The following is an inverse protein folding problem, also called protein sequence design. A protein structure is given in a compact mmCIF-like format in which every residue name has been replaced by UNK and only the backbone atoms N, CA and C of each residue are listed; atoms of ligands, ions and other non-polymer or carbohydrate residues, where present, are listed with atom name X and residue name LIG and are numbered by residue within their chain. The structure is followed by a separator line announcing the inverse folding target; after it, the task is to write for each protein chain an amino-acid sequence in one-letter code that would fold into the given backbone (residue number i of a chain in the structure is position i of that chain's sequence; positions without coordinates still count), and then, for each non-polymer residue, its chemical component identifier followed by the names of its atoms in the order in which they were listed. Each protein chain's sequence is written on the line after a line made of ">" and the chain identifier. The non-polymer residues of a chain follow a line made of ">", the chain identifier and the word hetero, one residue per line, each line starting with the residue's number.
data_IF_620635461235
#
_entry.id   IF_620635461235
#
_cell.length_a   1.000
_cell.length_b   1.000
_cell.length_c   1.000
_cell.angle_alpha   90.00
_cell.angle_beta   90.00
_cell.angle_gamma   90.00
#
_symmetry.space_group_name_H-M   'P 1'
#
loop_
_entity.id
_entity.type
_entity.pdbx_description
1 polymer ?
#
# COMPACT_ATOMS: atom_id res chain seq x y z
N UNK A 1 31.91 -26.04 21.92
CA UNK A 1 32.32 -25.98 20.94
C UNK A 1 31.44 -27.27 20.46
N UNK A 2 30.70 -27.66 19.69
CA UNK A 2 30.60 -28.35 18.68
C UNK A 2 29.06 -28.38 18.28
N UNK A 3 28.04 -27.78 17.42
CA UNK A 3 27.73 -28.26 15.86
C UNK A 3 26.05 -28.68 16.87
N UNK A 4 24.76 -27.98 16.05
CA UNK A 4 24.23 -28.71 15.78
C UNK A 4 22.91 -27.65 14.37
N UNK A 5 22.35 -28.70 13.78
CA UNK A 5 22.01 -28.59 12.21
C UNK A 5 20.64 -28.45 11.87
N UNK A 6 20.41 -27.83 10.71
CA UNK A 6 19.36 -27.07 9.83
C UNK A 6 18.40 -28.36 9.85
N UNK A 7 16.79 -28.01 9.66
CA UNK A 7 15.99 -28.63 9.13
C UNK A 7 14.99 -27.71 9.69
N UNK A 8 13.95 -26.72 9.11
CA UNK A 8 13.09 -27.37 7.99
C UNK A 8 11.93 -26.89 8.42
N UNK A 9 11.28 -25.76 8.16
CA UNK A 9 9.90 -25.18 8.23
C UNK A 9 8.90 -25.55 6.85
N UNK A 10 8.55 -26.55 7.38
CA UNK A 10 7.06 -26.87 6.26
C UNK A 10 6.08 -26.23 6.19
N UNK A 11 5.38 -26.19 4.81
CA UNK A 11 4.25 -25.11 4.46
C UNK A 11 3.07 -26.26 4.91
N UNK A 12 2.54 -25.12 5.37
CA UNK A 12 0.47 -26.10 6.02
C UNK A 12 -0.03 -25.52 4.92
N UNK A 13 -0.67 -25.93 3.86
CA UNK A 13 -1.78 -26.51 2.86
C UNK A 13 -2.99 -27.19 4.02
N UNK A 14 -4.08 -26.74 4.23
CA UNK A 14 -5.14 -27.36 5.18
C UNK A 14 -5.96 -27.50 3.71
N UNK A 15 -6.08 -28.58 3.03
CA UNK A 15 -7.06 -29.14 1.92
C UNK A 15 -8.18 -30.13 3.45
N UNK A 16 -8.98 -29.32 3.19
CA UNK A 16 -10.51 -30.49 3.66
C UNK A 16 -11.15 -31.26 3.00
N UNK A 17 -10.83 -32.10 3.40
CA UNK A 17 -11.59 -33.24 2.47
C UNK A 17 -12.73 -33.52 2.98
N UNK A 18 -14.19 -33.50 2.20
CA UNK A 18 -15.41 -34.38 2.85
C UNK A 18 -15.33 -35.19 3.26
N UNK A 19 -16.12 -35.61 4.72
CA UNK A 19 -17.03 -36.61 4.80
C UNK A 19 -18.35 -36.53 4.72
N UNK A 20 -19.26 -38.08 4.35
CA UNK A 20 -20.08 -38.09 4.00
C UNK A 20 -21.52 -38.59 4.90
N UNK A 21 -22.47 -38.09 4.96
CA UNK A 21 -23.89 -38.74 4.94
C UNK A 21 -23.93 -39.62 6.35
N UNK A 22 -25.11 -39.02 7.34
CA UNK A 22 -26.27 -39.83 7.41
C UNK A 22 -27.29 -39.06 7.92
N UNK A 23 -28.81 -39.14 6.99
CA UNK A 23 -29.69 -38.39 7.25
C UNK A 23 -30.85 -38.30 8.49
N UNK A 24 -31.60 -37.55 8.85
CA UNK A 24 -33.34 -37.68 8.72
C UNK A 24 -34.12 -36.13 8.94
N UNK A 25 -35.01 -36.01 8.51
CA UNK A 25 -36.02 -34.26 8.40
C UNK A 25 -37.15 -34.94 9.22
N UNK A 26 -37.76 -33.83 10.03
CA UNK A 26 -37.97 -32.45 9.63
C UNK A 26 -38.35 -31.84 10.93
N UNK A 27 -38.50 -30.27 10.43
CA UNK A 27 -39.13 -29.28 11.12
C UNK A 27 -38.21 -28.36 12.34
N UNK A 28 -38.63 -26.70 11.65
CA UNK A 28 -38.43 -25.90 13.20
C UNK A 28 -37.23 -25.24 13.54
N UNK A 29 -36.99 -24.68 12.94
CA UNK A 29 -36.59 -23.17 13.44
C UNK A 29 -35.91 -22.28 12.53
N UNK A 30 -36.14 -21.08 12.42
CA UNK A 30 -35.83 -20.12 11.40
C UNK A 30 -35.17 -18.85 12.51
N UNK A 31 -34.12 -19.63 12.75
CA UNK A 31 -32.54 -18.37 13.47
C UNK A 31 -32.02 -17.82 12.50
N UNK A 32 -32.48 -16.57 11.50
CA UNK A 32 -31.75 -15.79 11.46
C UNK A 32 -30.79 -15.82 12.31
N UNK A 33 -29.67 -16.73 12.02
CA UNK A 33 -27.75 -16.70 12.19
C UNK A 33 -27.52 -14.85 11.70
N UNK A 34 -27.73 -13.82 12.55
CA UNK A 34 -26.93 -12.55 12.40
C UNK A 34 -25.68 -12.60 12.23
N UNK A 35 -25.35 -13.19 10.54
CA UNK A 35 -23.92 -13.07 10.35
C UNK A 35 -23.67 -11.97 10.98
N UNK A 36 -23.05 -11.98 11.97
CA UNK A 36 -21.79 -11.09 12.75
C UNK A 36 -21.03 -10.49 11.68
N UNK A 37 -21.22 -9.82 10.08
CA UNK A 37 -20.12 -9.47 10.01
C UNK A 37 -19.78 -8.51 11.26
N UNK A 38 -18.55 -9.13 11.79
CA UNK A 38 -17.50 -8.24 12.32
C UNK A 38 -17.08 -7.30 10.73
N UNK A 39 -17.21 -5.99 10.48
CA UNK A 39 -16.82 -5.33 9.39
C UNK A 39 -16.12 -4.89 10.46
N UNK A 40 -14.85 -5.78 10.38
CA UNK A 40 -13.51 -4.58 10.70
C UNK A 40 -13.37 -3.52 9.72
N UNK A 41 -14.14 -2.72 9.55
CA UNK A 41 -13.93 -1.50 8.52
C UNK A 41 -12.73 -1.01 9.21
N UNK A 42 -11.64 -0.84 9.38
CA UNK A 42 -10.25 0.00 9.07
C UNK A 42 -9.65 0.45 7.77
N UNK A 43 -10.44 1.63 7.41
CA UNK A 43 -10.39 2.48 6.15
C UNK A 43 -8.55 3.01 6.11
N UNK A 44 -7.79 2.63 5.30
CA UNK A 44 -6.71 3.94 5.03
C UNK A 44 -5.90 3.59 4.15
N UNK A 45 -5.90 4.25 2.67
CA UNK A 45 -5.00 4.35 1.45
C UNK A 45 -4.22 5.34 1.67
N UNK A 46 -2.71 5.05 1.18
CA UNK A 46 -1.53 5.25 1.62
C UNK A 46 -1.55 5.67 -0.15
N UNK A 47 -1.99 6.98 -0.42
CA UNK A 47 -1.72 8.12 -1.33
C UNK A 47 -1.89 7.16 -2.36
N UNK A 48 -3.16 6.92 -2.82
CA UNK A 48 -3.88 7.18 -4.06
C UNK A 48 -5.17 7.30 -3.36
N UNK A 49 -5.80 8.37 -3.35
CA UNK A 49 -7.58 8.50 -3.86
C UNK A 49 -8.19 7.03 -3.86
N UNK A 50 -9.12 6.99 -3.21
CA UNK A 50 -9.95 5.46 -3.28
C UNK A 50 -10.72 5.94 -4.56
N UNK A 51 -10.33 5.44 -5.92
CA UNK A 51 -11.23 5.50 -6.96
C UNK A 51 -11.33 3.96 -7.26
N UNK A 52 -12.15 3.27 -6.76
CA UNK A 52 -12.59 2.14 -7.47
C UNK A 52 -13.22 2.10 -8.45
N UNK A 53 -12.82 1.28 -10.00
CA UNK A 53 -13.61 1.53 -11.26
C UNK A 53 -15.06 0.76 -10.98
N UNK A 54 -15.41 0.02 -9.37
CA UNK A 54 -16.54 -0.76 -9.65
C UNK A 54 -16.99 -0.27 -8.80
N UNK A 55 -18.25 0.36 -9.89
CA UNK A 55 -19.54 1.36 -9.52
C UNK A 55 -20.28 0.27 -8.43
N UNK A 56 -20.71 1.29 -7.81
CA UNK A 56 -21.81 0.79 -6.20
C UNK A 56 -21.11 0.26 -4.99
N UNK A 57 -19.37 1.64 -4.45
CA UNK A 57 -19.33 1.10 -3.37
C UNK A 57 -18.79 3.20 -3.09
N UNK A 58 -19.18 3.91 -2.11
CA UNK A 58 -18.89 5.01 -1.70
C UNK A 58 -17.81 4.97 -0.54
N UNK A 59 -16.44 4.67 -1.14
CA UNK A 59 -15.38 5.19 -0.39
C UNK A 59 -15.77 6.47 0.30
N UNK A 60 -15.56 6.68 1.52
CA UNK A 60 -15.38 8.26 2.32
C UNK A 60 -15.15 9.07 1.64
N UNK A 61 -15.45 10.57 0.95
CA UNK A 61 -15.37 11.09 0.26
C UNK A 61 -14.42 12.13 0.43
N UNK A 62 -12.94 10.92 -0.10
CA UNK A 62 -11.62 12.09 -0.07
C UNK A 62 -10.99 12.13 -1.26
N UNK A 63 -11.37 13.85 -1.35
CA UNK A 63 -11.26 13.93 -2.62
C UNK A 63 -9.61 15.39 -3.11
N UNK A 64 -8.65 14.77 -3.17
CA UNK A 64 -7.63 16.13 -3.11
C UNK A 64 -7.49 16.33 -4.80
N UNK A 65 -6.99 17.86 -4.75
CA UNK A 65 -7.08 18.29 -6.43
C UNK A 65 -5.37 17.92 -7.04
N UNK A 66 -5.90 16.56 -7.39
CA UNK A 66 -4.66 15.40 -8.24
C UNK A 66 -5.41 14.80 -8.98
N UNK A 67 -4.90 14.66 -10.96
CA UNK A 67 -5.72 14.35 -11.87
C UNK A 67 -5.58 12.47 -11.33
N UNK A 68 -6.79 12.12 -11.64
CA UNK A 68 -6.69 11.17 -11.68
C UNK A 68 -5.90 9.86 -12.15
N UNK A 69 -5.30 8.93 -11.66
CA UNK A 69 -4.40 7.65 -12.12
C UNK A 69 -5.72 6.67 -12.10
N UNK A 70 -5.50 6.65 -13.51
CA UNK A 70 -6.51 4.87 -13.51
C UNK A 70 -5.55 3.54 -13.59
N UNK A 71 -4.31 3.45 -13.34
CA UNK A 71 -3.22 2.98 -13.27
C UNK A 71 -2.39 2.77 -11.85
N UNK A 72 -3.24 2.86 -11.03
CA UNK A 72 -2.58 3.36 -9.91
C UNK A 72 -1.95 2.39 -8.93
N UNK A 73 -3.22 0.70 -9.11
CA UNK A 73 -2.26 -0.13 -9.04
C UNK A 73 -1.09 -0.91 -9.76
N UNK A 74 -0.79 0.24 -10.92
CA UNK A 74 0.41 -0.43 -11.93
C UNK A 74 1.74 0.21 -11.97
N UNK A 75 2.04 0.67 -11.01
CA UNK A 75 3.46 1.01 -10.42
C UNK A 75 4.68 0.14 -10.37
N UNK A 76 4.96 -0.96 -11.22
CA UNK A 76 5.33 -2.08 -10.91
C UNK A 76 6.68 -1.52 -11.88
N UNK A 77 7.64 -0.69 -11.86
CA UNK A 77 8.77 -0.12 -12.01
C UNK A 77 8.86 -0.55 -13.71
N UNK A 78 7.66 -0.32 -14.25
CA UNK A 78 7.21 0.08 -15.91
C UNK A 78 7.37 -1.67 -16.51
N UNK A 79 7.33 -2.73 -15.68
CA UNK A 79 7.21 -3.48 -15.92
C UNK A 79 8.37 -5.03 -15.02
N UNK A 80 8.72 -5.97 -15.35
CA UNK A 80 9.48 -6.75 -15.28
C UNK A 80 10.75 -6.87 -16.29
N UNK A 81 10.85 -7.03 -17.54
CA UNK A 81 11.51 -6.82 -18.26
C UNK A 81 12.01 -5.45 -18.53
N UNK A 82 11.28 -4.18 -18.37
CA UNK A 82 11.48 -2.97 -18.66
C UNK A 82 13.06 -2.47 -17.18
N UNK A 83 12.19 -3.02 -16.34
CA UNK A 83 12.82 -3.10 -14.48
C UNK A 83 14.49 -3.94 -14.39
N UNK A 84 14.73 -5.22 -14.79
CA UNK A 84 15.51 -5.77 -14.95
C UNK A 84 16.80 -5.80 -15.99
N UNK A 85 16.12 -6.18 -17.26
CA UNK A 85 16.80 -6.16 -18.68
C UNK A 85 16.81 -5.25 -19.48
N UNK A 86 16.37 -4.34 -19.05
CA UNK A 86 16.40 -2.41 -19.94
C UNK A 86 16.84 -1.80 -18.62
N UNK A 87 16.50 -2.05 -17.52
CA UNK A 87 17.52 -0.33 -16.19
C UNK A 87 17.78 -1.48 -15.51
N UNK A 88 18.85 -2.63 -15.83
CA UNK A 88 19.37 -3.34 -14.96
C UNK A 88 19.22 -3.41 -13.60
N UNK A 89 18.17 -3.97 -13.24
CA UNK A 89 17.30 -3.99 -12.01
C UNK A 89 16.82 -2.76 -10.73
N UNK A 90 16.95 -1.66 -11.67
CA UNK A 90 16.52 0.24 -11.42
C UNK A 90 15.30 -0.14 -11.54
N UNK A 91 14.58 0.87 -11.14
CA UNK A 91 13.20 1.38 -10.48
C UNK A 91 13.02 3.11 -10.22
N UNK A 92 12.21 3.19 -10.39
CA UNK A 92 11.84 5.21 -9.98
C UNK A 92 11.52 5.16 -8.46
N UNK A 93 11.58 5.90 -7.94
CA UNK A 93 12.00 6.25 -6.77
C UNK A 93 10.31 5.64 -5.94
N UNK A 94 9.35 6.04 -6.99
CA UNK A 94 7.78 5.88 -6.45
C UNK A 94 7.01 5.20 -7.65
N UNK A 95 7.58 3.99 -8.57
CA UNK A 95 7.12 3.15 -8.70
C UNK A 95 6.86 3.44 -10.22
N UNK A 96 7.82 3.90 -11.05
CA UNK A 96 8.21 4.61 -12.21
C UNK A 96 8.81 3.63 -12.89
N UNK A 97 8.75 3.42 -14.71
CA UNK A 97 9.77 3.11 -14.90
C UNK A 97 11.27 4.05 -14.99
N UNK A 98 12.13 3.20 -14.13
CA UNK A 98 13.69 3.86 -14.43
C UNK A 98 14.03 4.83 -15.69
N UNK A 99 13.64 4.48 -16.60
CA UNK A 99 14.17 5.27 -17.86
C UNK A 99 13.30 6.40 -18.33
N UNK A 100 12.36 6.48 -17.42
CA UNK A 100 11.88 8.02 -17.22
C UNK A 100 12.31 9.46 -17.13
N UNK A 101 12.45 10.28 -17.53
CA UNK A 101 13.53 11.58 -17.15
C UNK A 101 12.31 11.94 -15.54
N UNK A 102 13.56 12.24 -14.55
CA UNK A 102 12.65 12.97 -13.60
C UNK A 102 12.35 14.17 -13.45
N UNK A 103 11.07 15.16 -12.68
CA UNK A 103 10.88 13.91 -12.12
C UNK A 103 9.12 13.37 -12.57
N UNK A 104 9.75 11.75 -12.32
CA UNK A 104 8.90 10.99 -13.08
C UNK A 104 7.37 11.06 -12.48
N UNK A 105 6.44 10.62 -12.90
CA UNK A 105 4.85 11.36 -12.98
C UNK A 105 4.48 10.61 -10.66
N UNK A 106 4.95 10.02 -10.59
CA UNK A 106 4.94 10.11 -8.93
C UNK A 106 5.58 10.13 -8.36
N UNK A 107 6.71 10.85 -8.45
CA UNK A 107 8.07 11.77 -7.88
C UNK A 107 7.81 13.16 -7.36
N UNK A 108 8.90 14.13 -6.46
CA UNK A 108 8.29 14.99 -6.63
C UNK A 108 8.67 16.16 -7.26
N UNK A 109 7.35 16.87 -7.41
CA UNK A 109 7.38 17.85 -8.77
C UNK A 109 6.92 17.80 -9.96
N UNK A 110 5.81 16.34 -10.03
CA UNK A 110 4.86 15.75 -10.96
C UNK A 110 4.22 16.10 -11.14
N UNK A 111 2.85 15.79 -12.03
CA UNK A 111 1.68 15.66 -12.05
C UNK A 111 0.90 15.10 -10.58
N UNK A 112 1.45 14.13 -10.17
CA UNK A 112 0.81 13.52 -9.07
C UNK A 112 1.40 13.61 -7.39
N UNK A 113 2.91 14.36 -7.34
CA UNK A 113 3.08 14.99 -6.32
C UNK A 113 2.52 16.01 -6.21
N UNK A 114 1.46 16.74 -5.59
CA UNK A 114 0.79 17.76 -5.37
C UNK A 114 1.37 19.04 -4.11
N UNK A 115 1.87 18.33 -3.91
CA UNK A 115 2.65 18.75 -2.76
C UNK A 115 1.67 18.92 -1.07
N UNK A 116 0.73 17.56 -0.94
CA UNK A 116 -0.22 17.28 -0.48
C UNK A 116 0.44 16.37 0.57
N UNK A 117 0.22 16.98 2.27
CA UNK A 117 0.35 16.29 3.36
C UNK A 117 -1.20 15.24 3.64
N UNK A 118 -1.13 14.24 3.04
CA UNK A 118 -2.50 13.22 2.88
C UNK A 118 -2.47 12.70 4.91
N UNK A 119 -1.10 12.90 5.81
CA UNK A 119 -1.58 12.78 6.89
C UNK A 119 -0.09 13.07 7.85
N UNK A 120 -1.16 13.49 8.93
CA UNK A 120 0.09 14.13 10.13
C UNK A 120 -0.17 12.55 11.07
N UNK A 121 1.50 12.73 11.71
CA UNK A 121 1.56 11.78 12.99
C UNK A 121 2.77 12.04 13.81
N UNK A 122 2.35 11.31 15.31
CA UNK A 122 3.14 11.94 15.81
C UNK A 122 4.61 11.07 16.13
N UNK A 123 5.87 11.65 16.20
CA UNK A 123 6.91 10.27 16.37
C UNK A 123 6.74 9.42 16.80
N UNK A 124 7.51 7.73 16.42
CA UNK A 124 7.17 6.50 17.37
C UNK A 124 5.71 6.25 17.21
N UNK A 125 5.17 6.75 16.62
CA UNK A 125 3.73 6.47 16.62
C UNK A 125 3.59 4.78 15.72
N UNK A 126 2.34 3.95 16.18
CA UNK A 126 2.28 2.85 15.75
C UNK A 126 1.05 3.21 14.42
N UNK A 127 1.65 2.82 13.32
CA UNK A 127 0.79 3.21 12.26
C UNK A 127 0.19 2.08 11.33
N UNK A 128 -1.19 2.29 10.78
CA UNK A 128 -1.73 0.85 10.37
C UNK A 128 -1.72 2.03 9.04
N UNK A 129 -1.31 0.50 8.44
CA UNK A 129 -1.26 0.77 6.85
C UNK A 129 -2.02 -0.18 6.11
N UNK A 130 -3.05 0.16 4.75
CA UNK A 130 -3.70 -0.54 4.20
C UNK A 130 -3.04 -0.83 3.21
N UNK A 131 -2.29 -2.11 2.25
CA UNK A 131 -1.86 -1.67 1.17
C UNK A 131 -3.71 -2.56 -0.35
N UNK A 132 -4.28 -2.10 -0.85
CA UNK A 132 -5.15 -2.44 -1.88
C UNK A 132 -4.34 -3.51 -2.46
N UNK A 133 -4.93 -4.86 -2.88
CA UNK A 133 -4.02 -5.61 -3.91
C UNK A 133 -4.83 -6.27 -4.65
N UNK A 134 -4.85 -5.79 -6.08
CA UNK A 134 -5.63 -6.43 -7.27
C UNK A 134 -5.67 -7.70 -7.43
N UNK A 135 -4.09 -8.32 -7.38
CA UNK A 135 -3.41 -9.45 -7.29
C UNK A 135 -2.80 -9.78 -6.40
N UNK A 136 -2.62 -11.22 -5.79
CA UNK A 136 -1.32 -11.69 -5.01
C UNK A 136 -0.29 -12.54 -5.03
N UNK A 137 0.63 -11.36 -6.11
CA UNK A 137 2.09 -11.90 -6.38
C UNK A 137 2.99 -12.15 -5.35
N UNK A 138 2.22 -12.67 -4.02
CA UNK A 138 2.92 -13.25 -2.79
C UNK A 138 4.16 -12.16 -2.41
N UNK A 139 5.57 -13.01 -2.01
CA UNK A 139 6.56 -11.87 -1.52
C UNK A 139 6.60 -11.12 -0.54
N UNK A 140 7.02 -9.86 -0.12
CA UNK A 140 6.96 -9.34 0.81
C UNK A 140 7.17 -7.48 1.02
N UNK A 141 6.34 -6.90 1.77
CA UNK A 141 6.15 -5.38 2.25
C UNK A 141 7.11 -4.96 2.40
N UNK A 142 8.02 -4.17 2.37
CA UNK A 142 9.11 -3.08 3.32
C UNK A 142 7.77 -1.84 3.20
N UNK A 143 8.15 -0.72 4.12
CA UNK A 143 7.84 0.37 4.60
C UNK A 143 8.92 1.40 4.61
N UNK A 144 9.33 2.49 4.30
CA UNK A 144 10.24 3.69 4.52
C UNK A 144 9.94 5.03 4.49
N UNK A 145 10.70 5.59 5.35
CA UNK A 145 10.26 6.70 5.40
C UNK A 145 11.43 8.11 4.59
N UNK A 146 11.54 8.53 4.05
CA UNK A 146 12.24 9.71 3.64
C UNK A 146 11.61 11.25 4.63
N UNK A 147 12.58 12.24 5.50
CA UNK A 147 12.37 13.20 5.47
C UNK A 147 12.78 14.07 5.11
N UNK A 148 12.17 14.74 4.30
CA UNK A 148 12.81 15.68 3.09
C UNK A 148 12.68 17.05 3.73
N UNK A 149 13.74 18.02 3.28
CA UNK A 149 13.12 19.59 4.16
C UNK A 149 12.47 20.84 3.47
N UNK A 150 12.07 20.28 2.32
CA UNK A 150 11.39 20.99 1.32
C UNK A 150 10.45 20.09 0.12
N UNK A 151 9.05 20.91 -0.38
CA UNK A 151 8.82 20.69 -0.94
C UNK A 151 9.12 20.29 -2.41
N UNK A 152 10.37 20.83 -2.44
CA UNK A 152 11.18 21.37 -3.82
C UNK A 152 12.12 19.98 -3.91
N UNK A 153 12.98 19.77 -2.35
CA UNK A 153 13.17 18.35 -2.46
C UNK A 153 13.34 16.97 -2.62
N UNK A 154 14.00 16.51 -4.10
CA UNK A 154 13.49 14.64 -4.36
C UNK A 154 13.90 14.23 -3.58
N UNK A 155 12.79 13.37 -3.11
CA UNK A 155 13.30 11.89 -2.66
C UNK A 155 13.90 10.95 -3.57
N UNK A 156 14.82 10.23 -2.93
CA UNK A 156 15.65 9.16 -3.39
C UNK A 156 15.88 7.88 -2.53
N UNK A 157 16.35 6.85 -3.18
CA UNK A 157 16.41 5.31 -2.46
C UNK A 157 17.45 5.25 -1.13
N UNK A 158 18.41 6.24 -1.33
CA UNK A 158 19.30 6.91 -0.42
C UNK A 158 18.78 7.60 0.60
N UNK A 159 17.88 8.20 0.79
CA UNK A 159 16.69 8.79 1.72
C UNK A 159 15.94 7.42 2.03
N UNK A 160 15.59 6.71 1.62
CA UNK A 160 14.39 5.51 2.18
C UNK A 160 15.06 4.49 3.03
N UNK A 161 16.31 4.06 2.24
CA UNK A 161 17.37 3.26 2.85
C UNK A 161 17.97 3.37 3.91
N UNK A 162 17.93 4.40 4.45
CA UNK A 162 18.20 5.09 5.56
C UNK A 162 17.23 4.75 6.79
N UNK A 163 16.11 4.81 6.44
CA UNK A 163 14.95 4.90 7.14
C UNK A 163 13.90 3.81 7.23
N UNK A 164 14.31 3.07 7.13
CA UNK A 164 13.29 1.55 7.38
C UNK A 164 12.14 1.84 8.61
N UNK A 165 11.01 1.26 7.85
CA UNK A 165 10.57 1.41 9.46
C UNK A 165 9.58 -0.35 9.46
N UNK A 166 9.75 -0.84 11.06
CA UNK A 166 9.24 -2.28 11.30
C UNK A 166 8.44 -2.42 11.06
N UNK A 167 8.23 -3.53 10.78
CA UNK A 167 6.33 -3.98 10.87
C UNK A 167 6.81 -4.45 12.71
N UNK A 168 5.07 -4.39 13.15
CA UNK A 168 5.18 -4.43 14.12
C UNK A 168 4.18 -5.95 14.32
N UNK A 169 2.71 -5.47 13.10
CA UNK A 169 2.46 -6.61 13.05
C UNK A 169 1.86 -6.79 11.87
N UNK A 170 1.35 -7.39 11.24
CA UNK A 170 0.70 -7.97 9.73
C UNK A 170 -0.55 -9.48 9.91
N UNK A 171 -1.88 -8.74 9.28
CA UNK A 171 -2.80 -9.19 9.03
C UNK A 171 -3.10 -9.05 7.73
N UNK A 172 -3.34 -10.41 6.50
CA UNK A 172 -3.60 -9.85 5.43
C UNK A 172 -2.96 -8.82 4.78
N UNK A 173 -3.77 -8.02 4.46
CA UNK A 173 -2.91 -7.02 3.64
C UNK A 173 -2.48 -5.80 4.13
N UNK A 174 -2.98 -5.88 5.93
CA UNK A 174 -2.71 -4.76 6.69
C UNK A 174 -1.50 -4.54 7.34
N UNK A 175 -0.60 -3.79 7.19
CA UNK A 175 0.48 -3.64 8.60
C UNK A 175 0.83 -2.55 9.55
N UNK A 176 1.08 -2.81 10.52
CA UNK A 176 1.76 -2.01 11.59
C UNK A 176 2.52 -1.84 11.90
N UNK A 177 3.28 -0.54 11.67
CA UNK A 177 4.40 0.07 11.19
C UNK A 177 4.48 0.88 12.30
N UNK A 178 5.77 0.98 12.60
CA UNK A 178 6.29 2.18 14.08
C UNK A 178 7.20 3.02 12.77
N UNK A 179 6.71 4.49 13.21
CA UNK A 179 7.29 5.41 12.71
C UNK A 179 8.33 5.79 14.10
N UNK A 180 9.75 6.43 13.53
CA UNK A 180 10.88 6.69 13.97
C UNK A 180 10.62 7.73 15.18
N UNK A 181 10.88 7.31 16.61
CA UNK A 181 11.25 8.64 17.62
C UNK A 181 11.51 9.42 17.55
N UNK A 182 13.01 9.71 17.29
CA UNK A 182 13.73 11.03 16.85
C UNK A 182 13.27 11.48 15.33
N UNK A 183 12.37 10.79 14.55
CA UNK A 183 12.10 12.01 13.25
C UNK A 183 11.13 12.56 13.13
N UNK A 184 11.71 14.25 12.27
CA UNK A 184 10.45 15.06 12.70
C UNK A 184 10.83 15.57 11.17
N UNK A 185 9.52 15.96 10.53
CA UNK A 185 9.45 16.42 9.29
C UNK A 185 7.95 16.81 9.02
N UNK A 186 8.07 17.78 7.97
CA UNK A 186 6.74 18.64 7.27
C UNK A 186 6.56 17.77 5.96
N UNK A 187 7.29 17.69 5.63
CA UNK A 187 7.39 17.12 4.20
C UNK A 187 8.05 15.73 3.74
N UNK A 188 7.73 15.15 4.97
CA UNK A 188 8.03 13.66 4.78
C UNK A 188 7.57 12.70 3.02
N UNK A 189 8.16 11.55 2.76
CA UNK A 189 7.73 10.67 1.81
C UNK A 189 7.70 9.59 2.58
N UNK A 190 6.59 8.86 2.62
CA UNK A 190 6.41 7.32 3.02
C UNK A 190 6.51 6.44 1.97
N UNK A 191 7.13 5.41 1.92
CA UNK A 191 7.30 4.50 0.53
C UNK A 191 6.94 3.26 1.25
N UNK A 192 5.83 2.77 0.55
CA UNK A 192 5.47 1.10 0.37
C UNK A 192 6.56 0.94 -0.93
N UNK A 193 7.18 -0.28 -0.58
CA UNK A 193 7.87 -0.87 -1.22
C UNK A 193 7.69 -2.67 -1.61
N UNK A 194 6.75 -3.36 -2.50
CA UNK A 194 6.87 -4.98 -2.44
C UNK A 194 7.79 -5.65 -3.35
N UNK A 195 8.63 -6.56 -2.78
CA UNK A 195 9.16 -7.27 -3.85
C UNK A 195 8.63 -8.60 -4.30
N UNK A 196 7.43 -8.74 -5.05
CA UNK A 196 6.64 -10.38 -5.74
C UNK A 196 7.88 -11.04 -5.45
N UNK A 197 6.99 -12.40 -5.37
CA UNK A 197 8.06 -13.70 -5.10
C UNK A 197 7.49 -14.47 -6.06
N UNK A 198 6.78 -14.04 -7.34
CA UNK A 198 5.89 -15.31 -7.93
C UNK A 198 6.86 -15.88 -9.49
N UNK A 199 7.69 -15.53 -9.79
CA UNK A 199 8.65 -15.69 -10.51
C UNK A 199 9.66 -16.97 -10.02
N UNK A 200 9.74 -17.98 -11.06
CA UNK A 200 10.48 -18.89 -10.83
C UNK A 200 12.06 -18.44 -10.84
N UNK A 201 13.22 -18.58 -10.53
CA UNK A 201 14.48 -17.99 -11.00
C UNK A 201 15.55 -18.82 -9.96
N UNK A 202 17.13 -17.92 -10.21
CA UNK A 202 18.42 -18.68 -9.81
C UNK A 202 18.34 -17.84 -7.97
N UNK A 203 18.56 -18.64 -7.52
CA UNK A 203 18.54 -18.30 -5.98
C UNK A 203 20.55 -17.68 -5.92
N UNK A 204 21.03 -17.78 -6.77
CA UNK A 204 22.46 -17.74 -6.62
C UNK A 204 23.66 -18.37 -6.20
N UNK A 205 22.69 -19.75 -5.30
CA UNK A 205 23.92 -20.65 -4.91
C UNK A 205 24.06 -22.09 -5.53
N UNK A 206 23.17 -22.06 -7.02
CA UNK A 206 23.42 -23.08 -7.67
C UNK A 206 21.60 -24.01 -7.52
N UNK A 207 21.05 -23.46 -7.12
CA UNK A 207 19.94 -24.04 -7.17
C UNK A 207 18.31 -23.61 -7.75
N UNK A 208 17.76 -23.17 -8.22
CA UNK A 208 16.15 -22.64 -8.64
C UNK A 208 14.87 -22.81 -7.64
N UNK A 209 14.31 -21.64 -7.42
CA UNK A 209 13.08 -22.00 -6.19
C UNK A 209 12.43 -20.62 -6.95
N UNK A 210 11.14 -20.59 -6.36
CA UNK A 210 9.97 -19.75 -6.63
C UNK A 210 10.22 -18.44 -5.76
N UNK A 211 10.25 -17.06 -6.21
CA UNK A 211 10.60 -15.78 -5.53
C UNK A 211 12.24 -15.29 -5.38
N UNK A 212 12.96 -16.40 -6.27
CA UNK A 212 14.69 -16.53 -6.39
C UNK A 212 14.79 -15.75 -8.12
N UNK A 213 15.88 -14.88 -7.90
CA UNK A 213 16.06 -14.40 -9.09
C UNK A 213 15.25 -13.02 -9.54
N UNK A 214 15.14 -12.21 -10.38
CA UNK A 214 14.32 -11.12 -10.83
C UNK A 214 13.11 -11.49 -10.47
N UNK A 215 12.00 -10.71 -9.69
CA UNK A 215 11.09 -10.07 -9.64
C UNK A 215 10.39 -9.16 -9.52
N UNK A 216 9.26 -9.00 -9.69
CA UNK A 216 8.33 -7.59 -10.46
C UNK A 216 8.29 -7.05 -9.04
N UNK A 217 8.81 -5.73 -9.06
CA UNK A 217 8.76 -4.78 -7.78
C UNK A 217 7.71 -3.46 -7.96
N UNK A 218 6.83 -3.34 -6.90
CA UNK A 218 5.91 -2.02 -7.41
C UNK A 218 6.50 -1.00 -6.17
N UNK A 219 6.43 0.19 -5.93
CA UNK A 219 6.39 0.71 -5.48
C UNK A 219 5.42 2.45 -5.20
N UNK A 220 4.90 2.47 -4.26
CA UNK A 220 3.71 3.59 -4.41
C UNK A 220 4.88 4.74 -3.23
N UNK A 221 4.61 5.92 -3.26
CA UNK A 221 5.06 7.13 -2.45
C UNK A 221 3.95 8.24 -1.64
N UNK A 222 4.12 8.45 -0.46
CA UNK A 222 3.01 9.20 0.57
C UNK A 222 3.03 10.22 0.90
N UNK A 223 3.03 11.76 0.62
CA UNK A 223 3.07 12.84 1.36
C UNK A 223 2.38 12.71 3.02
N UNK A 224 3.65 12.86 3.58
CA UNK A 224 2.64 12.14 5.15
C UNK A 224 4.05 14.09 5.93
N UNK A 225 3.50 14.59 7.25
CA UNK A 225 4.00 14.89 8.20
C UNK A 225 4.35 14.12 9.67
N UNK A 226 5.91 14.32 10.38
CA UNK A 226 5.45 13.50 11.74
C UNK A 226 6.21 15.15 12.55
N UNK A 227 5.33 15.30 13.17
CA UNK A 227 5.69 16.58 14.44
C UNK A 227 4.93 16.48 15.66
N UNK A 228 5.64 17.40 16.65
CA UNK A 228 5.48 16.66 18.00
C UNK A 228 3.73 17.32 18.17
N UNK A 229 2.64 17.04 18.79
CA UNK A 229 1.60 17.30 19.35
C UNK A 229 0.41 16.92 18.24
N UNK A 230 1.08 15.86 17.00
CA UNK A 230 -0.01 15.41 16.24
C UNK A 230 -0.68 14.30 17.18
N UNK A 231 -1.65 13.36 16.35
CA UNK A 231 -2.37 12.31 17.05
C UNK A 231 -2.61 12.44 18.50
N UNK A 232 -2.85 13.28 19.25
CA UNK A 232 -3.34 14.04 20.57
C UNK A 232 -4.96 14.77 20.33
N UNK A 233 -5.65 14.27 19.47
CA UNK A 233 -6.84 14.28 19.50
C UNK A 233 -7.54 13.30 18.31
N UNK A 234 -6.56 11.96 18.57
CA UNK A 234 -7.18 11.23 17.49
C UNK A 234 -7.03 10.40 16.31
N UNK A 235 -7.35 9.32 15.35
CA UNK A 235 -6.97 9.74 14.04
C UNK A 235 -7.42 10.63 12.85
N UNK A 236 -8.78 11.64 13.40
CA UNK A 236 -9.48 11.86 13.03
C UNK A 236 -9.45 14.04 13.24
N UNK A 237 -8.45 14.39 13.88
CA UNK A 237 -8.02 15.24 15.02
C UNK A 237 -7.36 16.38 13.96
N UNK A 238 -5.82 16.17 13.25
CA UNK A 238 -4.94 16.37 12.88
C UNK A 238 -4.86 16.37 10.86
N UNK A 239 -5.72 15.41 10.54
CA UNK A 239 -5.25 14.83 9.23
C UNK A 239 -6.42 15.89 8.25
N UNK A 240 -5.45 16.38 6.78
CA UNK A 240 -6.71 17.43 6.00
C UNK A 240 -7.82 16.94 5.87
N UNK A 241 -8.71 18.10 5.75
CA UNK A 241 -10.14 17.91 5.58
C UNK A 241 -9.79 18.10 4.14
N UNK A 242 -10.10 17.11 3.11
CA UNK A 242 -10.16 17.65 1.43
C UNK A 242 -11.11 18.56 1.53
N UNK A 243 -11.00 19.18 0.33
CA UNK A 243 -11.78 20.50 0.21
C UNK A 243 -13.13 19.37 -0.43
N UNK A 244 -13.98 20.08 -0.01
CA UNK A 244 -15.27 19.48 -1.02
C UNK A 244 -14.89 20.37 -2.25
N UNK A 245 -14.68 19.57 -3.65
CA UNK A 245 -14.88 20.10 -4.62
C UNK A 245 -16.69 20.25 -4.61
N UNK A 246 -17.08 21.04 -4.57
CA UNK A 246 -18.81 21.21 -4.87
C UNK A 246 -18.80 20.11 -6.20
N UNK A 247 -19.69 19.47 -6.21
CA UNK A 247 -20.33 19.02 -6.84
C UNK A 247 -21.10 20.04 -7.90
N UNK A 248 -20.86 20.53 -8.78
CA UNK A 248 -21.75 21.41 -9.58
C UNK A 248 -23.23 20.77 -9.59
N UNK A 249 -23.92 21.75 -9.34
CA UNK A 249 -25.47 21.39 -9.37
C UNK A 249 -25.92 21.07 -10.83
N UNK A 250 -26.31 19.31 -10.77
CA UNK A 250 -26.89 19.47 -11.87
C UNK A 250 -27.99 20.64 -12.65
N UNK A 251 -27.73 21.42 -13.36
CA UNK A 251 -28.85 22.27 -13.64
C UNK A 251 -29.66 21.27 -14.42
N UNK A 252 -31.08 21.16 -13.43
CA UNK A 252 -32.19 21.01 -14.36
C UNK A 252 -32.33 21.24 -15.90
N UNK A 253 -32.51 20.17 -16.46
CA UNK A 253 -32.55 21.25 -17.82
C UNK A 253 -34.15 21.41 -17.82
N UNK A 254 -34.77 22.68 -18.64
CA UNK A 254 -35.99 22.41 -18.16
C UNK A 254 -36.93 21.76 -19.17
N UNK A 255 -37.67 21.21 -19.05
CA UNK A 255 -38.94 20.90 -19.31
C UNK A 255 -39.25 20.92 -20.72
N UNK A 256 -38.78 20.80 -21.81
CA UNK A 256 -39.49 20.79 -23.22
C UNK A 256 -40.39 20.08 -23.23
N UNK A 257 -41.64 21.10 -23.61
CA UNK A 257 -43.10 20.48 -23.81
C UNK A 257 -43.35 20.37 -25.16
#
# INVERSE_FOLDING_TARGET
>A
MYQGRLEGARNHYVSCRQWSSVGTSPATLVLCSALVLIIHRLEYTPTGGCWNHRRETPCGDVSYDTPPNFEDSELFCGGIKAQWEDNGGKCGVCGDNYAQPRPRRHETGSMYARNVTVRRYAPGALVDIAVELETNHLGHFEFSICPRRSWEEPESDECFDRHLLPVVTASGPARKVQLPEGVTCEHCVLRWHWRSANNWGDCGDGTMALGCGPQETYRNCADVAIQQGFGLRGPLGANARPKRLGVPALKSKPNDI
#
